data_IF_210942657220
#
_entry.id   IF_210942657220
#
_cell.length_a   1.000
_cell.length_b   1.000
_cell.length_c   1.000
_cell.angle_alpha   90.00
_cell.angle_beta   90.00
_cell.angle_gamma   90.00
#
_symmetry.space_group_name_H-M   'P 1'
#
loop_
_entity.id
_entity.type
_entity.pdbx_description
1 polymer ?
#
# COMPACT_ATOMS: atom_id res chain seq x y z
N UNK A 1 -9.49 -21.54 2.95
CA UNK A 1 -8.76 -22.28 3.62
C UNK A 1 -8.38 -20.84 4.52
N UNK A 2 -7.98 -21.33 5.92
CA UNK A 2 -7.75 -19.53 6.88
C UNK A 2 -6.31 -20.53 7.90
N UNK A 3 -5.88 -19.92 8.17
CA UNK A 3 -4.84 -20.16 9.35
C UNK A 3 -4.81 -19.16 10.34
N UNK A 4 -3.93 -19.69 11.85
CA UNK A 4 -4.36 -18.62 12.38
C UNK A 4 -2.89 -17.74 12.58
N UNK A 5 -3.04 -16.15 12.99
CA UNK A 5 -2.33 -15.23 13.06
C UNK A 5 -1.45 -15.69 14.43
N UNK A 6 -0.14 -15.51 14.69
CA UNK A 6 0.48 -15.86 16.19
C UNK A 6 0.42 -14.53 17.04
N UNK A 7 0.68 -14.80 18.01
CA UNK A 7 0.53 -12.91 19.03
C UNK A 7 -1.14 -12.94 19.43
N UNK A 8 -1.85 -12.58 18.07
CA UNK A 8 -2.88 -11.79 18.45
C UNK A 8 -3.99 -12.95 18.06
N UNK A 9 -4.12 -14.37 18.02
CA UNK A 9 -4.86 -15.44 17.96
C UNK A 9 -5.60 -15.22 17.13
N UNK A 10 -5.94 -14.80 15.84
CA UNK A 10 -7.22 -14.35 15.10
C UNK A 10 -6.63 -14.89 14.00
N UNK A 11 -8.21 -15.40 13.09
CA UNK A 11 -8.35 -16.53 11.88
C UNK A 11 -7.79 -14.91 10.85
N UNK A 12 -7.22 -15.59 9.77
CA UNK A 12 -7.31 -15.10 8.57
C UNK A 12 -6.75 -15.90 7.59
N UNK A 13 -8.08 -15.54 6.46
CA UNK A 13 -8.39 -16.54 5.14
C UNK A 13 -6.58 -16.47 4.44
N UNK A 14 -6.28 -17.28 3.80
CA UNK A 14 -5.53 -18.12 2.93
C UNK A 14 -6.15 -17.73 1.46
N UNK A 15 -5.25 -16.93 0.74
CA UNK A 15 -6.12 -16.65 -0.27
C UNK A 15 -4.64 -16.65 -1.65
N UNK A 16 -5.02 -17.25 -3.30
CA UNK A 16 -4.26 -17.13 -4.11
C UNK A 16 -4.23 -15.80 -5.13
N UNK A 17 -3.24 -15.43 -5.04
CA UNK A 17 -3.12 -14.00 -5.95
C UNK A 17 -1.72 -14.26 -6.69
N UNK A 18 -1.52 -13.22 -7.80
CA UNK A 18 -0.33 -13.56 -8.33
C UNK A 18 0.62 -12.49 -8.43
N UNK A 19 0.85 -11.86 -7.54
CA UNK A 19 1.10 -10.97 -6.63
C UNK A 19 2.26 -11.67 -5.62
N UNK A 20 1.61 -12.76 -5.36
CA UNK A 20 2.86 -13.99 -4.87
C UNK A 20 4.04 -14.93 -5.50
N UNK A 21 4.94 -14.75 -5.83
CA UNK A 21 6.11 -15.25 -6.29
C UNK A 21 6.28 -16.80 -6.45
N UNK A 22 6.15 -17.86 -6.41
CA UNK A 22 6.33 -19.30 -6.47
C UNK A 22 7.80 -19.80 -6.46
N UNK A 23 8.77 -19.35 -5.79
CA UNK A 23 10.21 -19.28 -5.62
C UNK A 23 10.68 -18.36 -5.24
N UNK A 24 10.10 -17.23 -4.36
CA UNK A 24 10.66 -16.44 -3.89
C UNK A 24 10.44 -16.71 -2.46
N UNK A 25 11.48 -17.05 -1.63
CA UNK A 25 11.01 -17.54 -0.20
C UNK A 25 10.41 -18.84 0.18
N UNK A 26 9.48 -18.82 0.49
CA UNK A 26 8.44 -19.88 0.92
C UNK A 26 7.37 -19.96 0.00
N UNK A 27 7.32 -18.88 -0.96
CA UNK A 27 5.77 -18.63 -1.70
C UNK A 27 4.45 -18.48 -0.82
N UNK A 28 4.76 -17.88 0.46
CA UNK A 28 3.73 -17.64 1.11
C UNK A 28 3.82 -16.20 1.55
N UNK A 29 3.13 -15.20 1.50
CA UNK A 29 3.14 -13.46 1.77
C UNK A 29 1.86 -13.59 2.69
N UNK A 30 2.68 -12.70 3.90
CA UNK A 30 1.39 -12.21 4.98
C UNK A 30 1.35 -10.59 4.35
N UNK A 31 -0.24 -10.61 4.35
CA UNK A 31 -0.67 -9.12 4.04
C UNK A 31 -0.80 -8.59 4.95
N UNK A 32 -0.74 -7.19 4.67
CA UNK A 32 -1.12 -6.03 5.46
C UNK A 32 -1.63 -4.92 4.85
N UNK A 33 -3.14 -4.60 4.42
CA UNK A 33 -3.05 -4.17 3.44
C UNK A 33 -3.71 -2.39 3.89
N UNK A 34 -3.65 -2.43 5.47
CA UNK A 34 -3.43 -1.05 5.76
C UNK A 34 -2.30 -0.30 5.64
N UNK A 35 -1.12 -1.15 5.93
CA UNK A 35 0.45 -0.41 5.77
C UNK A 35 1.21 -0.48 4.69
N UNK A 36 0.33 -1.37 3.52
CA UNK A 36 1.33 -1.28 2.08
C UNK A 36 0.29 -1.31 1.31
N UNK A 37 1.00 -0.89 0.10
CA UNK A 37 0.38 -0.32 -0.97
C UNK A 37 -0.63 -1.05 -2.16
N UNK A 38 0.79 -2.43 -2.35
CA UNK A 38 0.65 -3.72 -2.70
C UNK A 38 -0.09 -4.59 -1.97
N UNK A 39 -0.31 -4.77 -0.87
CA UNK A 39 -0.92 -5.67 -0.13
C UNK A 39 -2.60 -4.90 -0.06
N UNK A 40 -2.70 -3.77 -0.12
CA UNK A 40 -3.82 -2.89 -0.57
C UNK A 40 -4.45 -3.37 -1.37
N UNK A 41 -3.97 -3.04 -2.58
CA UNK A 41 -4.45 -3.99 -3.74
C UNK A 41 -4.87 -5.24 -3.65
N UNK A 42 -4.37 -6.24 -3.41
CA UNK A 42 -4.01 -7.42 -3.46
C UNK A 42 -5.63 -7.70 -1.92
N UNK A 43 -5.63 -7.17 -1.16
CA UNK A 43 -6.52 -6.76 -0.58
C UNK A 43 -8.14 -6.17 -0.93
N UNK A 44 -8.12 -5.50 -2.17
CA UNK A 44 -9.36 -5.06 -2.60
C UNK A 44 -9.82 -5.95 -4.00
N UNK A 45 -8.82 -6.55 -4.16
CA UNK A 45 -9.21 -8.06 -5.14
C UNK A 45 -10.06 -9.20 -4.03
N UNK A 46 -9.53 -9.41 -3.46
CA UNK A 46 -9.70 -10.73 -2.64
C UNK A 46 -10.97 -10.05 -1.27
N UNK A 47 -11.08 -8.63 -0.81
CA UNK A 47 -11.83 -8.20 -0.34
C UNK A 47 -11.87 -8.60 1.53
N UNK A 48 -10.27 -8.60 1.60
CA UNK A 48 -9.51 -8.55 2.84
C UNK A 48 -9.71 -7.27 3.82
N UNK A 49 -9.56 -7.86 5.13
CA UNK A 49 -9.86 -7.08 6.12
C UNK A 49 -8.63 -5.87 6.22
N UNK A 50 -9.39 -4.62 6.31
CA UNK A 50 -7.81 -3.54 6.40
C UNK A 50 -7.67 -2.90 7.69
N UNK A 51 -7.06 -3.68 8.50
CA UNK A 51 -6.47 -3.07 10.18
C UNK A 51 -5.52 -2.53 10.11
N UNK A 52 -5.52 -1.36 10.43
CA UNK A 52 -4.73 0.33 11.00
C UNK A 52 -4.31 -0.71 12.34
N UNK A 53 -2.77 -0.54 12.41
CA UNK A 53 -2.19 -0.72 13.76
C UNK A 53 -0.74 0.27 14.32
N UNK A 54 -0.83 1.12 13.67
CA UNK A 54 -0.10 2.12 13.83
C UNK A 54 -0.95 3.43 13.42
N UNK A 55 -0.66 4.40 14.59
CA UNK A 55 -1.67 5.41 14.95
C UNK A 55 -0.74 6.54 14.21
N UNK A 56 -1.29 7.83 14.17
CA UNK A 56 -1.24 9.13 13.15
C UNK A 56 0.71 9.44 13.82
N UNK A 57 1.19 9.65 14.82
CA UNK A 57 2.03 9.62 15.53
C UNK A 57 3.23 8.09 15.62
N UNK A 58 2.45 7.64 15.33
CA UNK A 58 3.92 6.45 14.68
C UNK A 58 3.94 5.56 15.89
N UNK A 59 3.04 5.43 17.03
CA UNK A 59 2.67 4.24 18.50
C UNK A 59 1.85 3.50 17.21
N UNK A 60 1.85 2.28 18.55
CA UNK A 60 0.95 1.36 17.95
C UNK A 60 -0.47 1.20 18.55
N UNK A 61 -1.52 1.41 18.21
CA UNK A 61 -2.97 1.57 18.60
C UNK A 61 -3.37 0.42 18.71
N UNK A 62 -5.10 0.27 19.00
CA UNK A 62 -5.76 -0.77 20.17
C UNK A 62 -5.38 -1.78 19.22
N UNK A 63 -5.21 -2.01 18.32
CA UNK A 63 -5.40 -3.15 17.23
C UNK A 63 -4.24 -3.87 17.54
N UNK A 64 -3.36 -3.42 18.00
CA UNK A 64 -1.79 -4.20 18.08
C UNK A 64 -2.04 -4.92 19.54
N UNK A 65 -2.85 -4.56 20.40
CA UNK A 65 -3.33 -5.61 21.26
C UNK A 65 -2.66 -5.44 22.75
N UNK A 66 -2.04 -6.38 22.95
CA UNK A 66 -0.41 -5.79 23.88
C UNK A 66 0.54 -4.89 23.55
N UNK A 67 0.73 -4.43 22.48
CA UNK A 67 2.12 -3.32 21.95
C UNK A 67 1.17 -2.11 21.75
N UNK A 68 -0.20 -1.69 22.30
CA UNK A 68 -0.90 -0.75 22.50
C UNK A 68 -0.04 0.09 22.85
N UNK A 69 0.24 1.47 22.18
CA UNK A 69 1.42 2.74 22.92
C UNK A 69 2.53 2.45 22.87
N UNK A 70 3.24 1.39 22.32
CA UNK A 70 4.40 1.06 22.00
C UNK A 70 5.07 1.48 20.65
N UNK A 71 6.18 2.54 20.48
CA UNK A 71 6.30 2.92 19.34
C UNK A 71 6.94 1.86 18.86
N UNK A 72 7.02 2.02 17.38
CA UNK A 72 6.88 1.21 16.22
C UNK A 72 8.03 0.38 16.11
N UNK A 73 9.15 0.93 16.31
CA UNK A 73 10.09 0.60 16.44
C UNK A 73 10.47 -0.71 17.74
N UNK A 74 10.48 -0.40 19.22
CA UNK A 74 10.39 -1.16 20.07
C UNK A 74 9.36 -2.16 20.19
N UNK A 75 8.01 -1.86 19.59
CA UNK A 75 7.86 -2.87 19.07
C UNK A 75 7.99 -4.01 18.35
N UNK A 76 8.65 -3.74 17.41
CA UNK A 76 8.88 -4.71 16.51
C UNK A 76 10.11 -5.27 17.14
N UNK A 77 11.27 -5.33 18.09
CA UNK A 77 11.59 -5.88 18.69
C UNK A 77 11.06 -6.91 19.32
N UNK A 78 9.86 -6.35 20.42
CA UNK A 78 8.68 -7.04 21.63
C UNK A 78 8.64 -8.09 20.61
N UNK A 79 7.77 -8.03 19.29
CA UNK A 79 7.00 -9.13 18.76
C UNK A 79 8.09 -10.16 18.00
N UNK A 80 9.45 -9.67 17.89
CA UNK A 80 10.41 -11.31 17.64
C UNK A 80 10.32 -11.47 18.79
N UNK A 81 10.78 -10.88 19.73
CA UNK A 81 10.94 -11.76 21.07
C UNK A 81 9.80 -12.82 21.51
N UNK A 82 9.11 -12.47 21.29
CA UNK A 82 7.81 -12.89 21.79
C UNK A 82 7.19 -14.53 20.37
N UNK A 83 7.66 -13.72 19.53
CA UNK A 83 7.71 -14.84 18.41
C UNK A 83 8.61 -15.80 18.50
N UNK A 84 9.90 -15.51 18.95
CA UNK A 84 11.37 -16.26 19.70
C UNK A 84 10.43 -17.33 20.55
N UNK A 85 10.27 -16.84 21.66
CA UNK A 85 9.22 -17.34 23.18
C UNK A 85 8.26 -18.73 22.90
N UNK A 86 7.50 -18.03 21.93
CA UNK A 86 6.17 -18.90 21.39
C UNK A 86 6.72 -19.80 20.57
N UNK A 87 8.36 -20.35 19.84
CA UNK A 87 8.60 -21.50 19.01
C UNK A 87 8.22 -20.71 17.76
N UNK A 88 7.80 -19.83 17.38
CA UNK A 88 7.55 -19.33 15.68
C UNK A 88 8.42 -18.45 15.13
N UNK A 89 9.55 -18.23 15.41
CA UNK A 89 10.48 -17.88 14.98
C UNK A 89 11.73 -18.93 14.62
N UNK A 90 11.79 -19.11 13.24
CA UNK A 90 12.19 -19.75 12.74
C UNK A 90 13.96 -19.53 12.73
N UNK A 91 14.22 -18.44 12.32
CA UNK A 91 15.16 -17.68 11.55
C UNK A 91 15.39 -16.50 11.30
N UNK A 92 16.29 -15.41 11.92
CA UNK A 92 16.77 -14.44 11.79
C UNK A 92 17.95 -13.65 10.71
N UNK A 93 18.10 -13.19 9.51
CA UNK A 93 19.08 -12.92 8.30
C UNK A 93 18.77 -11.69 8.17
N UNK A 94 20.59 -10.85 8.17
CA UNK A 94 20.32 -9.50 7.75
C UNK A 94 19.99 -9.21 6.40
N UNK A 95 19.34 -8.34 6.58
CA UNK A 95 18.68 -8.16 4.90
C UNK A 95 18.76 -6.69 4.79
N UNK A 96 18.77 -5.88 3.48
CA UNK A 96 19.06 -5.01 3.13
C UNK A 96 18.05 -4.24 1.73
N UNK A 97 17.50 -3.46 2.22
CA UNK A 97 16.14 -3.01 1.56
C UNK A 97 16.27 -1.26 1.62
N UNK A 98 15.79 -0.63 0.41
CA UNK A 98 15.21 0.60 0.40
C UNK A 98 14.40 0.96 1.76
N UNK A 99 14.13 2.20 2.14
CA UNK A 99 13.42 2.82 3.15
C UNK A 99 13.08 4.31 2.41
N UNK A 100 11.67 4.66 2.19
CA UNK A 100 11.35 6.20 2.07
C UNK A 100 11.95 6.90 3.17
N UNK A 101 12.54 8.27 3.05
CA UNK A 101 12.49 8.96 4.72
C UNK A 101 11.98 10.24 3.95
N UNK A 102 11.34 10.99 5.24
CA UNK A 102 10.93 12.28 5.15
C UNK A 102 12.05 12.94 4.54
N UNK A 103 11.99 13.86 3.53
CA UNK A 103 12.99 14.77 3.11
C UNK A 103 13.37 16.27 3.85
N UNK A 104 12.22 16.07 5.00
CA UNK A 104 12.57 17.31 6.07
C UNK A 104 13.01 16.91 7.28
N UNK A 105 12.50 16.00 7.89
CA UNK A 105 12.64 15.55 9.45
C UNK A 105 13.61 14.03 9.16
N UNK A 106 13.85 13.64 8.14
CA UNK A 106 14.36 11.94 7.92
C UNK A 106 14.36 11.00 8.81
N UNK A 107 12.98 11.11 9.60
CA UNK A 107 12.43 10.12 9.91
C UNK A 107 11.61 9.10 8.38
N UNK A 108 11.86 7.77 9.00
CA UNK A 108 11.11 6.54 7.72
C UNK A 108 9.84 6.91 7.73
N UNK A 109 9.54 6.70 6.83
CA UNK A 109 7.71 6.94 6.20
C UNK A 109 7.04 5.27 6.63
N UNK A 110 5.83 5.05 7.03
CA UNK A 110 5.19 4.23 7.28
C UNK A 110 4.14 4.67 6.83
N UNK A 111 3.65 3.79 5.08
CA UNK A 111 2.42 3.79 4.59
C UNK A 111 1.09 3.64 5.57
N UNK A 112 0.22 4.79 5.51
CA UNK A 112 -0.64 4.28 5.87
C UNK A 112 -2.12 4.79 5.35
N UNK A 113 -2.97 3.97 5.29
CA UNK A 113 -4.21 4.09 4.77
C UNK A 113 -5.35 5.27 5.19
N UNK A 114 -5.42 5.94 4.06
CA UNK A 114 -6.47 7.34 4.65
C UNK A 114 -7.37 7.63 3.54
N UNK A 115 -8.34 8.29 3.80
CA UNK A 115 -9.39 8.52 2.92
C UNK A 115 -9.01 10.17 2.29
N UNK A 116 -8.75 9.95 1.03
CA UNK A 116 -8.75 10.91 -0.13
C UNK A 116 -9.59 11.54 -1.06
N UNK A 117 -9.56 12.34 -1.63
CA UNK A 117 -10.52 12.89 -3.06
C UNK A 117 -9.89 12.41 -3.84
N UNK A 118 -10.23 11.59 -5.23
CA UNK A 118 -9.73 10.90 -6.12
C UNK A 118 -10.56 11.76 -7.35
N UNK A 119 -10.13 11.89 -8.85
CA UNK A 119 -10.85 12.04 -9.23
C UNK A 119 -10.77 10.51 -10.44
N UNK A 120 -11.59 10.16 -10.56
CA UNK A 120 -12.00 8.65 -12.13
C UNK A 120 -11.28 9.39 -12.93
N UNK A 121 -10.34 8.73 -13.64
CA UNK A 121 -9.00 9.12 -14.44
C UNK A 121 -9.92 8.35 -15.95
N UNK A 122 -10.46 7.08 -15.50
CA UNK A 122 -10.54 6.41 -16.77
C UNK A 122 -11.29 6.84 -17.51
N UNK A 123 -12.86 7.26 -17.53
CA UNK A 123 -13.65 8.03 -18.39
C UNK A 123 -12.93 8.78 -18.92
N UNK A 124 -12.43 10.05 -18.33
CA UNK A 124 -12.04 11.31 -18.88
C UNK A 124 -10.97 10.85 -19.96
N UNK A 125 -10.23 9.72 -19.89
CA UNK A 125 -9.19 9.35 -20.65
C UNK A 125 -9.58 8.45 -22.04
N UNK A 126 -10.49 7.57 -21.79
CA UNK A 126 -11.64 7.28 -23.23
C UNK A 126 -12.08 7.84 -23.99
N UNK A 127 -12.51 9.20 -23.24
CA UNK A 127 -12.70 10.02 -24.36
C UNK A 127 -11.16 11.48 -24.89
N UNK A 128 -10.77 11.43 -24.16
CA UNK A 128 -9.25 11.85 -24.68
C UNK A 128 -8.24 11.05 -25.46
N UNK A 129 -8.69 9.37 -25.51
CA UNK A 129 -8.27 8.86 -26.68
C UNK A 129 -8.81 8.83 -27.87
N UNK A 130 -10.19 8.72 -28.12
CA UNK A 130 -11.46 8.86 -28.87
C UNK A 130 -10.89 9.70 -29.82
N UNK A 131 -10.61 10.73 -29.63
CA UNK A 131 -10.78 12.27 -30.15
C UNK A 131 -9.42 12.33 -30.62
N UNK A 132 -8.86 11.59 -30.45
CA UNK A 132 -7.17 11.08 -31.42
C UNK A 132 -7.18 10.07 -32.44
N UNK A 133 -7.71 9.33 -31.99
CA UNK A 133 -7.98 8.33 -32.49
C UNK A 133 -9.02 8.39 -34.14
N UNK A 134 -10.32 9.51 -33.44
CA UNK A 134 -11.06 9.03 -35.10
C UNK A 134 -10.02 11.03 -35.47
N UNK A 135 -9.38 11.48 -35.34
CA UNK A 135 -8.03 12.62 -35.53
C UNK A 135 -8.83 13.67 -36.23
N UNK A 136 -9.94 13.54 -34.69
CA UNK A 136 -10.48 15.29 -34.18
C UNK A 136 -9.23 16.41 -33.54
N UNK A 137 -8.40 15.19 -32.64
CA UNK A 137 -7.44 15.86 -32.24
C UNK A 137 -5.92 15.55 -32.99
N UNK A 138 -4.92 16.24 -33.43
CA UNK A 138 -3.49 15.94 -34.01
C UNK A 138 -2.65 16.46 -33.53
N UNK A 139 -1.66 15.08 -33.51
CA UNK A 139 -0.49 15.95 -32.32
C UNK A 139 0.88 16.50 -33.77
N UNK A 140 1.72 17.28 -33.93
CA UNK A 140 2.45 17.81 -34.76
C UNK A 140 3.79 17.88 -33.87
N UNK A 141 4.60 17.34 -33.98
CA UNK A 141 4.95 16.60 -35.35
C UNK A 141 3.82 14.86 -34.71
N UNK A 142 3.45 13.61 -35.53
CA UNK A 142 2.45 13.01 -35.54
C UNK A 142 3.46 11.93 -34.02
N UNK A 143 4.69 11.94 -34.35
CA UNK A 143 5.43 10.95 -33.40
C UNK A 143 4.75 10.86 -31.88
N UNK A 144 4.10 12.11 -31.69
CA UNK A 144 3.83 11.87 -29.78
C UNK A 144 2.33 11.74 -29.91
N UNK A 145 1.24 11.18 -30.76
CA UNK A 145 0.16 10.55 -30.36
C UNK A 145 0.16 9.09 -30.02
N UNK A 146 1.83 8.36 -30.29
CA UNK A 146 1.70 6.68 -29.68
C UNK A 146 2.03 7.24 -28.34
N UNK A 147 3.01 8.50 -28.33
CA UNK A 147 3.22 8.60 -26.02
C UNK A 147 1.76 9.22 -25.65
N UNK A 148 1.09 10.08 -26.20
CA UNK A 148 0.11 10.48 -25.61
C UNK A 148 -1.31 9.08 -25.10
N UNK A 149 -1.15 8.29 -26.09
CA UNK A 149 -2.32 7.37 -26.38
C UNK A 149 -1.64 6.30 -25.06
N UNK A 150 -0.38 6.13 -25.14
CA UNK A 150 0.00 5.28 -23.84
C UNK A 150 0.04 5.78 -22.46
N UNK A 151 0.04 7.27 -22.68
CA UNK A 151 -0.02 7.56 -21.29
C UNK A 151 -1.38 7.66 -20.71
N UNK A 152 -2.46 8.13 -21.66
CA UNK A 152 -3.92 7.73 -21.48
C UNK A 152 -4.44 6.52 -20.84
N UNK A 153 -3.77 5.49 -21.22
CA UNK A 153 -4.37 4.05 -21.23
C UNK A 153 -3.59 3.66 -20.15
N UNK A 154 -2.51 4.48 -19.16
CA UNK A 154 -1.87 3.65 -18.48
C UNK A 154 -2.07 4.99 -17.12
N UNK A 155 -3.04 5.58 -16.95
CA UNK A 155 -3.84 7.19 -16.37
C UNK A 155 -3.89 6.16 -14.92
N UNK A 156 -3.93 6.49 -13.80
CA UNK A 156 -4.11 6.51 -12.30
C UNK A 156 -4.68 7.44 -12.36
N UNK A 157 -6.37 6.78 -11.14
CA UNK A 157 -6.91 7.95 -10.41
C UNK A 157 -6.25 8.80 -9.68
N UNK A 158 -6.86 10.47 -9.84
CA UNK A 158 -5.96 11.51 -9.69
C UNK A 158 -5.86 11.82 -8.18
N UNK A 159 -5.32 11.72 -7.34
CA UNK A 159 -5.77 12.11 -6.27
C UNK A 159 -5.36 13.99 -5.83
N UNK A 160 -6.27 14.61 -5.67
CA UNK A 160 -6.68 16.19 -5.53
C UNK A 160 -6.38 16.87 -4.65
N UNK A 161 -6.74 16.10 -3.44
CA UNK A 161 -6.39 16.31 -2.22
C UNK A 161 -4.87 16.37 -1.62
N UNK A 162 -4.68 17.25 -0.23
CA UNK A 162 -3.49 17.21 0.63
C UNK A 162 -4.04 17.29 2.02
N UNK A 163 -3.60 16.21 2.64
CA UNK A 163 -3.72 16.73 4.10
C UNK A 163 -2.90 17.91 4.86
N UNK A 164 -3.07 18.67 4.33
CA UNK A 164 -2.41 20.04 4.68
C UNK A 164 -2.77 20.81 6.26
N UNK A 165 -2.25 21.07 7.08
CA UNK A 165 -3.28 22.41 8.04
C UNK A 165 -3.42 23.70 7.63
N UNK A 166 -2.64 24.24 6.96
CA UNK A 166 -2.88 25.27 6.17
C UNK A 166 -2.80 25.09 4.57
N UNK A 167 -3.56 25.71 3.64
CA UNK A 167 -3.60 25.62 2.21
C UNK A 167 -4.62 25.59 1.54
N UNK A 168 -4.73 26.04 0.41
CA UNK A 168 -6.14 25.43 -0.27
C UNK A 168 -7.23 24.68 -0.01
N UNK A 169 -8.75 24.61 0.01
CA UNK A 169 -9.57 24.01 0.37
C UNK A 169 -10.14 23.70 -0.98
N UNK A 170 -10.56 22.57 -1.19
CA UNK A 170 -11.12 21.65 -2.40
C UNK A 170 -12.77 22.11 -1.93
N UNK A 171 -13.35 22.67 -3.11
CA UNK A 171 -14.88 23.70 -3.28
C UNK A 171 -15.88 22.64 -3.04
#
# INVERSE_FOLDING_TARGET
>A
KTCILPIMNREIPIVGDDYCEIGFGTGAVKMTPAHDPNDFEVGLRHNLEVIRCISDDGTMNENAGKYEGMDRYACRKAVVADLETQGYLVKTEPYSHNVGTCYRCHNDVEPLISAQWFVKMAPLAKEAIRVVEDGTIKFVPERFTKTYINWMENVHDWCISRQLWWGHQIP
#
